data_IF_248574098963
#
_entry.id   IF_248574098963
#
_cell.length_a   1.000
_cell.length_b   1.000
_cell.length_c   1.000
_cell.angle_alpha   90.00
_cell.angle_beta   90.00
_cell.angle_gamma   90.00
#
_symmetry.space_group_name_H-M   'P 1'
#
loop_
_entity.id
_entity.type
_entity.pdbx_description
1 polymer ?
#
# COMPACT_ATOMS: atom_id res chain seq x y z
N UNK A 1 12.67 -10.57 6.25
CA UNK A 1 12.49 -10.52 4.74
C UNK A 1 13.77 -10.09 4.63
N UNK A 2 14.43 -8.73 4.37
CA UNK A 2 15.86 -8.89 3.78
C UNK A 2 16.53 -9.85 3.81
N UNK A 3 16.82 -10.50 4.99
CA UNK A 3 17.63 -11.79 5.83
C UNK A 3 17.36 -13.25 4.84
N UNK A 4 16.38 -13.20 4.29
CA UNK A 4 15.63 -14.31 3.59
C UNK A 4 16.27 -14.19 2.10
N UNK A 5 15.98 -13.23 1.92
CA UNK A 5 16.42 -12.69 0.20
C UNK A 5 17.88 -13.08 0.23
N UNK A 6 18.59 -12.34 0.96
CA UNK A 6 20.36 -12.79 0.93
C UNK A 6 20.62 -14.03 0.98
N UNK A 7 19.73 -14.74 2.41
CA UNK A 7 19.52 -16.67 1.91
C UNK A 7 19.22 -16.98 0.56
N UNK A 8 18.34 -16.37 0.00
CA UNK A 8 17.86 -17.31 -0.93
C UNK A 8 18.70 -16.75 -2.30
N UNK A 9 19.12 -15.97 -2.71
CA UNK A 9 20.18 -15.36 -3.55
C UNK A 9 21.59 -16.20 -3.23
N UNK A 10 21.95 -16.19 -2.04
CA UNK A 10 23.11 -17.21 -1.52
C UNK A 10 23.17 -18.83 -1.39
N UNK A 11 21.99 -19.72 -1.48
CA UNK A 11 21.61 -20.41 -2.08
C UNK A 11 22.12 -21.56 -3.16
N UNK A 12 23.27 -22.50 -2.62
CA UNK A 12 24.20 -23.50 -3.35
C UNK A 12 23.30 -24.52 -4.27
N UNK A 13 22.26 -24.83 -3.13
CA UNK A 13 21.68 -25.90 -3.39
C UNK A 13 20.10 -26.44 -3.54
N UNK A 14 19.31 -27.21 -3.82
CA UNK A 14 17.51 -27.12 -3.90
C UNK A 14 16.62 -27.40 -2.58
N UNK A 15 18.01 -28.43 -1.57
CA UNK A 15 17.56 -28.37 -0.16
C UNK A 15 17.72 -27.21 0.60
N UNK A 16 18.43 -26.34 0.50
CA UNK A 16 18.55 -24.84 1.24
C UNK A 16 17.62 -23.93 0.78
N UNK A 17 17.19 -24.08 -0.47
CA UNK A 17 15.82 -23.36 -1.12
C UNK A 17 14.72 -23.78 -0.38
N UNK A 18 14.16 -24.77 -0.14
CA UNK A 18 13.26 -25.61 0.41
C UNK A 18 12.91 -25.05 2.18
N UNK A 19 14.13 -25.22 2.93
CA UNK A 19 14.17 -24.26 3.95
C UNK A 19 14.07 -23.23 3.95
N UNK A 20 14.76 -22.19 3.11
CA UNK A 20 14.10 -20.79 3.16
C UNK A 20 12.98 -21.17 2.79
N UNK A 21 12.27 -21.44 1.78
CA UNK A 21 10.72 -21.60 1.43
C UNK A 21 9.87 -21.63 2.41
N UNK A 22 10.20 -22.74 3.42
CA UNK A 22 9.63 -22.81 4.94
C UNK A 22 9.53 -21.64 6.21
N UNK A 23 11.20 -21.25 5.82
CA UNK A 23 10.96 -20.44 7.02
C UNK A 23 10.22 -18.99 6.65
N UNK A 24 10.21 -18.45 5.14
CA UNK A 24 9.47 -17.55 4.03
C UNK A 24 7.79 -17.68 4.66
N UNK A 25 7.26 -18.79 4.56
CA UNK A 25 5.97 -19.40 4.76
C UNK A 25 5.40 -18.96 6.55
N UNK A 26 6.81 -19.61 7.47
CA UNK A 26 6.23 -19.19 9.17
C UNK A 26 6.41 -17.61 8.84
N UNK A 27 7.43 -16.98 8.28
CA UNK A 27 7.41 -15.29 8.53
C UNK A 27 6.02 -14.80 8.08
N UNK A 28 5.29 -15.36 6.47
CA UNK A 28 4.23 -14.51 6.19
C UNK A 28 3.05 -14.88 7.15
N UNK A 29 2.91 -15.98 7.61
CA UNK A 29 2.32 -16.72 8.52
C UNK A 29 1.69 -15.23 9.91
N UNK A 30 3.43 -15.26 10.06
CA UNK A 30 3.47 -14.34 11.42
C UNK A 30 2.69 -13.02 10.80
N UNK A 31 3.23 -12.93 10.07
CA UNK A 31 3.07 -11.32 9.43
C UNK A 31 1.48 -11.31 8.98
N UNK A 32 0.94 -11.69 8.31
CA UNK A 32 -0.77 -11.94 8.12
C UNK A 32 -1.38 -12.02 9.52
N UNK A 33 -1.01 -12.86 10.48
CA UNK A 33 -1.90 -12.63 11.87
C UNK A 33 -1.80 -11.15 12.46
N UNK A 34 -0.48 -10.93 12.65
CA UNK A 34 -0.14 -9.31 12.48
C UNK A 34 -1.39 -8.41 11.96
N UNK A 35 -1.32 -8.63 10.65
CA UNK A 35 -2.26 -7.26 9.87
C UNK A 35 -3.58 -7.82 10.00
N UNK A 36 -4.03 -8.67 10.15
CA UNK A 36 -5.26 -9.68 10.09
C UNK A 36 -6.45 -8.99 11.68
N UNK A 37 -5.30 -8.88 12.79
CA UNK A 37 -5.71 -8.02 14.17
C UNK A 37 -5.75 -6.43 13.37
N UNK A 38 -4.65 -5.86 12.59
CA UNK A 38 -5.16 -4.42 12.22
C UNK A 38 -5.99 -4.38 10.86
N UNK A 39 -6.16 -4.92 10.31
CA UNK A 39 -7.13 -4.74 8.79
C UNK A 39 -8.28 -5.26 8.89
N UNK A 40 -9.30 -4.14 9.87
CA UNK A 40 -10.84 -4.67 9.58
C UNK A 40 -11.22 -3.92 8.20
N UNK A 41 -10.60 -3.52 7.52
CA UNK A 41 -10.92 -2.86 6.14
C UNK A 41 -10.33 -3.27 4.59
N UNK A 42 -11.11 -2.75 3.86
CA UNK A 42 -10.48 -2.70 2.27
C UNK A 42 -9.29 -1.86 1.78
N UNK A 43 -8.28 -2.49 1.52
CA UNK A 43 -6.68 -1.86 1.25
C UNK A 43 -7.12 -0.84 0.37
N UNK A 44 -8.08 -0.83 -0.73
CA UNK A 44 -8.02 -0.22 -1.68
C UNK A 44 -8.86 1.20 -1.69
N UNK A 45 -10.13 0.57 -1.03
CA UNK A 45 -10.94 2.10 -0.30
C UNK A 45 -10.61 3.00 0.60
N UNK A 46 -9.68 2.67 1.44
CA UNK A 46 -9.35 3.43 1.95
C UNK A 46 -7.57 4.09 1.68
N UNK A 47 -7.30 3.41 0.74
CA UNK A 47 -6.14 4.00 0.04
C UNK A 47 -6.60 5.64 -0.85
N UNK A 48 -8.28 5.38 -1.57
CA UNK A 48 -8.99 6.57 -2.56
C UNK A 48 -8.83 8.00 -1.19
N UNK A 49 -9.37 7.44 -0.24
CA UNK A 49 -9.82 8.15 1.03
C UNK A 49 -8.06 8.75 1.25
N UNK A 50 -7.52 8.64 1.44
CA UNK A 50 -6.03 8.62 1.84
C UNK A 50 -5.53 10.01 0.55
N UNK A 51 -6.06 9.87 -0.52
CA UNK A 51 -5.44 10.29 -1.36
C UNK A 51 -6.75 11.46 -1.75
N UNK A 52 -7.66 11.46 -1.41
CA UNK A 52 -8.38 12.55 -1.35
C UNK A 52 -7.82 13.49 -0.02
N UNK A 53 -7.57 13.22 1.43
CA UNK A 53 -7.71 13.89 2.26
C UNK A 53 -5.87 14.84 1.77
N UNK A 54 -4.99 13.63 1.17
CA UNK A 54 -3.62 14.61 1.10
C UNK A 54 -3.86 15.23 -0.39
N UNK A 55 -4.90 15.15 -1.12
CA UNK A 55 -4.93 16.39 -2.12
C UNK A 55 -5.72 17.71 -1.18
N UNK A 56 -6.64 17.25 -0.52
CA UNK A 56 -7.29 18.12 0.41
C UNK A 56 -6.00 19.07 1.08
N UNK A 57 -5.07 19.01 1.95
CA UNK A 57 -4.02 19.15 2.40
C UNK A 57 -3.14 19.82 1.51
N UNK A 58 -2.63 19.31 0.17
CA UNK A 58 -1.89 20.18 -0.48
C UNK A 58 -2.91 21.32 -1.26
N UNK A 59 -4.00 21.62 -1.50
CA UNK A 59 -4.33 22.48 -2.26
C UNK A 59 -4.86 23.34 -1.16
N UNK A 60 -4.78 22.94 -0.17
CA UNK A 60 -5.58 24.35 1.08
C UNK A 60 -3.89 24.36 1.83
N UNK A 61 -3.17 24.25 1.62
CA UNK A 61 -1.79 24.92 2.13
C UNK A 61 -1.18 25.90 1.54
N UNK A 62 -1.54 26.55 0.82
CA UNK A 62 -1.23 28.09 0.38
C UNK A 62 -1.98 29.16 -0.43
N UNK A 63 -3.33 28.27 -1.01
CA UNK A 63 -3.81 29.51 -1.79
C UNK A 63 -5.42 29.90 -1.05
N UNK A 64 -5.36 30.79 -0.98
CA UNK A 64 -6.34 32.02 -0.59
C UNK A 64 -7.50 32.31 -1.58
N UNK A 65 -7.73 31.35 -2.55
CA UNK A 65 -8.56 31.56 -3.46
C UNK A 65 -8.84 29.84 -4.45
N UNK A 66 -8.95 28.85 -3.52
CA UNK A 66 -9.73 27.53 -3.59
C UNK A 66 -11.15 28.15 -4.09
N UNK A 67 -11.19 28.31 -6.27
CA UNK A 67 -12.65 28.00 -6.06
C UNK A 67 -13.18 27.04 -6.67
N UNK A 68 -14.05 26.25 -5.98
CA UNK A 68 -14.67 25.12 -6.75
C UNK A 68 -14.63 25.20 -7.90
N UNK A 69 -14.60 24.40 -8.80
CA UNK A 69 -14.57 24.65 -10.25
C UNK A 69 -15.98 24.02 -10.57
N UNK A 70 -17.03 23.99 -11.74
CA UNK A 70 -18.22 23.04 -11.68
C UNK A 70 -17.77 21.46 -11.47
N UNK A 71 -16.75 21.26 -11.81
CA UNK A 71 -16.48 19.88 -11.83
C UNK A 71 -15.72 18.94 -10.52
N UNK A 72 -15.83 19.67 -10.05
CA UNK A 72 -14.86 19.24 -8.35
C UNK A 72 -16.72 19.35 -7.76
N UNK A 73 -17.58 20.43 -7.88
CA UNK A 73 -19.10 20.17 -7.32
C UNK A 73 -19.60 19.04 -7.61
N UNK A 74 -19.90 18.96 -9.42
CA UNK A 74 -20.20 17.69 -9.80
C UNK A 74 -19.56 16.29 -9.22
N UNK A 75 -17.96 16.27 -8.92
CA UNK A 75 -17.67 14.89 -8.41
C UNK A 75 -17.98 14.56 -7.09
N UNK A 76 -17.51 15.47 -6.45
CA UNK A 76 -18.01 15.39 -4.76
C UNK A 76 -19.27 15.48 -5.05
N UNK A 77 -20.58 15.95 -5.35
CA UNK A 77 -21.66 15.48 -5.30
C UNK A 77 -22.29 14.23 -5.75
N UNK A 78 -21.89 13.41 -6.33
CA UNK A 78 -22.18 12.45 -7.12
C UNK A 78 -20.94 11.25 -5.96
N UNK A 79 -19.73 10.89 -6.24
CA UNK A 79 -18.96 10.18 -5.70
C UNK A 79 -19.04 10.21 -3.97
N UNK A 80 -19.48 11.14 -3.28
CA UNK A 80 -19.36 11.01 -1.84
C UNK A 80 -20.82 10.39 -1.39
N UNK A 81 -21.64 10.35 -2.02
CA UNK A 81 -22.77 10.17 -1.91
C UNK A 81 -22.59 8.37 -2.09
N UNK A 82 -22.29 8.02 -3.10
CA UNK A 82 -22.18 6.88 -3.46
C UNK A 82 -20.88 5.92 -2.74
N UNK A 83 -19.82 6.86 -2.46
CA UNK A 83 -18.93 6.46 -1.31
C UNK A 83 -19.33 6.00 -0.09
N UNK A 84 -20.25 6.85 0.43
CA UNK A 84 -20.98 6.70 1.67
C UNK A 84 -21.70 5.44 2.07
N UNK A 85 -22.68 5.33 0.97
CA UNK A 85 -23.71 4.17 1.15
C UNK A 85 -22.66 2.61 0.35
N UNK A 86 -21.54 2.96 -0.21
CA UNK A 86 -20.69 1.62 -0.64
C UNK A 86 -19.96 0.96 0.97
N UNK A 87 -19.90 2.20 1.88
CA UNK A 87 -19.00 2.04 3.39
C UNK A 87 -19.85 1.02 4.23
N UNK A 88 -19.53 0.23 4.36
CA UNK A 88 -20.27 -0.60 5.14
C UNK A 88 -19.73 -0.13 7.27
N UNK A 89 -19.15 0.39 7.47
CA UNK A 89 -18.88 0.93 8.67
C UNK A 89 -18.88 2.71 8.80
N UNK A 90 -19.43 2.44 10.03
CA UNK A 90 -19.85 3.62 10.82
C UNK A 90 -18.30 5.00 10.62
N UNK A 91 -17.42 4.40 11.44
CA UNK A 91 -15.92 4.62 11.15
C UNK A 91 -15.43 5.28 9.69
N UNK A 92 -16.07 3.88 8.79
CA UNK A 92 -15.59 4.91 7.41
C UNK A 92 -16.87 5.79 7.32
N UNK A 93 -17.56 5.90 6.98
CA UNK A 93 -18.69 6.70 6.53
C UNK A 93 -18.66 8.06 7.30
N UNK A 94 -18.10 8.14 8.77
CA UNK A 94 -17.17 9.24 9.33
C UNK A 94 -15.75 10.04 8.91
N UNK A 95 -15.34 9.00 8.20
CA UNK A 95 -14.01 9.55 8.07
C UNK A 95 -14.87 10.12 5.99
N UNK A 96 -15.09 9.73 5.46
CA UNK A 96 -15.79 9.78 4.41
C UNK A 96 -16.70 11.64 4.53
N UNK A 97 -17.42 11.44 5.20
CA UNK A 97 -18.12 12.79 5.69
C UNK A 97 -16.66 13.94 5.64
N UNK A 98 -16.29 13.81 6.92
CA UNK A 98 -15.34 14.35 7.31
C UNK A 98 -14.29 14.41 6.01
N UNK A 99 -13.48 13.81 5.15
CA UNK A 99 -12.80 14.07 4.10
C UNK A 99 -13.59 15.27 3.02
N UNK A 100 -15.07 15.18 2.63
CA UNK A 100 -15.78 15.66 1.91
C UNK A 100 -16.06 17.00 2.95
N UNK A 101 -16.35 17.31 4.30
CA UNK A 101 -16.20 18.52 4.86
C UNK A 101 -15.03 19.51 4.63
N UNK A 102 -13.66 18.92 4.56
CA UNK A 102 -12.38 18.97 4.92
C UNK A 102 -12.34 20.02 3.22
N UNK A 103 -12.81 18.72 2.01
CA UNK A 103 -12.43 19.53 0.83
C UNK A 103 -13.14 20.54 0.66
N UNK A 104 -14.45 20.73 1.04
CA UNK A 104 -15.47 21.56 0.52
C UNK A 104 -15.39 23.02 1.46
N UNK A 105 -14.39 23.10 2.02
CA UNK A 105 -14.07 24.66 3.02
C UNK A 105 -12.70 24.53 2.29
N UNK A 106 -12.35 26.19 2.28
CA UNK A 106 -11.20 26.81 1.79
C UNK A 106 -10.65 26.83 3.19
N UNK A 107 -9.76 26.00 3.82
CA UNK A 107 -9.82 25.97 5.35
C UNK A 107 -8.47 26.60 5.50
N UNK A 108 -7.51 26.73 4.35
CA UNK A 108 -6.53 28.21 4.41
C UNK A 108 -6.78 29.41 4.74
N UNK A 109 -7.63 29.84 4.09
CA UNK A 109 -8.52 31.32 4.67
C UNK A 109 -9.02 31.49 6.09
N UNK A 110 -9.80 30.25 6.57
CA UNK A 110 -10.45 30.16 8.28
C UNK A 110 -9.40 30.26 9.26
N UNK A 111 -8.32 29.29 9.13
CA UNK A 111 -7.06 29.17 9.88
C UNK A 111 -6.18 30.09 9.61
N UNK A 112 -6.04 31.12 8.68
CA UNK A 112 -5.21 32.06 8.78
C UNK A 112 -6.13 33.38 9.49
N UNK A 113 -6.68 33.15 9.03
CA UNK A 113 -7.47 34.45 10.32
C UNK A 113 -7.86 33.92 11.56
N UNK A 114 -7.77 33.01 12.31
CA UNK A 114 -7.22 32.43 13.40
C UNK A 114 -6.04 32.64 13.91
N UNK A 115 -4.87 32.57 13.43
CA UNK A 115 -3.95 32.17 14.05
C UNK A 115 -3.22 33.95 13.53
N UNK A 116 -4.10 34.44 12.43
CA UNK A 116 -3.94 36.37 12.86
C UNK A 116 -4.47 36.81 14.20
N UNK A 117 -5.52 35.97 14.37
CA UNK A 117 -6.21 36.76 16.24
C UNK A 117 -5.22 36.55 16.79
N UNK A 118 -5.01 35.14 16.54
CA UNK A 118 -3.86 34.52 18.12
C UNK A 118 -2.49 35.35 18.04
N UNK A 119 -2.33 36.07 16.89
CA UNK A 119 -0.65 36.70 17.06
C UNK A 119 0.29 36.25 16.05
N UNK A 120 -0.08 35.11 15.34
CA UNK A 120 1.18 34.13 14.82
C UNK A 120 1.84 34.98 13.83
N UNK A 121 3.07 34.91 13.55
CA UNK A 121 3.65 35.07 12.53
C UNK A 121 3.42 34.76 11.18
N UNK A 122 2.39 35.93 10.15
CA UNK A 122 2.60 34.99 8.73
C UNK A 122 3.46 33.82 8.60
N UNK A 123 4.31 33.90 8.53
CA UNK A 123 5.91 33.09 7.88
C UNK A 123 5.45 31.76 8.52
N UNK A 124 4.03 31.54 9.54
CA UNK A 124 4.12 30.07 10.07
C UNK A 124 2.88 29.98 10.23
N UNK A 125 2.24 30.33 9.40
CA UNK A 125 0.82 29.83 9.11
C UNK A 125 0.75 29.09 7.88
N UNK A 126 1.00 28.88 6.66
CA UNK A 126 1.28 27.56 6.07
C UNK A 126 1.61 26.35 6.78
N UNK A 127 2.72 26.30 7.29
CA UNK A 127 2.99 25.45 7.83
C UNK A 127 1.93 24.77 9.11
N UNK A 128 1.56 25.34 9.68
CA UNK A 128 0.70 25.30 11.36
C UNK A 128 -0.72 24.60 10.18
N UNK A 129 -1.31 25.59 9.07
CA UNK A 129 -2.28 25.26 8.38
C UNK A 129 -1.82 23.49 7.89
N UNK A 130 -0.98 23.32 7.16
CA UNK A 130 -0.31 21.96 6.99
C UNK A 130 -0.55 20.97 8.02
N UNK A 131 0.09 21.21 9.13
CA UNK A 131 -0.25 20.70 10.33
C UNK A 131 -1.15 20.11 10.70
N UNK A 132 -2.64 20.94 10.82
CA UNK A 132 -3.59 21.03 11.63
C UNK A 132 -4.45 19.76 10.47
N UNK A 133 -4.48 20.10 9.25
CA UNK A 133 -4.64 19.32 8.09
C UNK A 133 -4.29 18.01 8.07
N UNK A 134 -3.10 17.61 8.40
CA UNK A 134 -2.57 16.47 8.39
C UNK A 134 -2.19 15.28 9.82
N UNK A 135 -2.64 16.43 11.06
CA UNK A 135 -3.20 15.59 12.06
C UNK A 135 -4.44 15.21 12.29
N UNK A 136 -5.70 15.42 11.05
CA UNK A 136 -6.68 15.09 11.31
C UNK A 136 -6.29 13.89 9.97
N UNK A 137 -5.70 13.88 9.07
CA UNK A 137 -5.69 12.86 8.09
C UNK A 137 -4.66 11.72 8.76
N UNK A 138 -4.01 11.66 9.88
CA UNK A 138 -3.34 10.56 10.39
C UNK A 138 -4.74 10.32 11.54
N UNK A 139 -5.04 11.15 12.18
CA UNK A 139 -6.45 10.56 12.83
C UNK A 139 -7.19 10.04 11.98
N UNK A 140 -7.58 10.33 11.22
CA UNK A 140 -8.64 9.49 10.75
C UNK A 140 -8.07 8.37 9.92
N UNK A 141 -7.00 8.18 9.69
CA UNK A 141 -6.42 7.01 9.38
C UNK A 141 -6.19 5.64 10.70
N UNK A 142 -6.11 6.38 11.61
CA UNK A 142 -5.79 5.85 12.57
C UNK A 142 -7.44 5.24 13.18
N UNK A 143 -8.02 6.20 13.43
CA UNK A 143 -9.22 5.50 13.68
C UNK A 143 -9.81 4.56 12.63
N UNK A 144 -9.90 4.76 11.50
CA UNK A 144 -10.62 3.75 10.23
C UNK A 144 -9.80 2.23 10.41
N UNK A 145 -8.73 2.41 10.59
CA UNK A 145 -7.99 0.83 10.60
C UNK A 145 -7.63 0.32 12.28
N UNK A 146 -8.56 1.23 13.38
CA UNK A 146 -8.44 0.72 14.89
C UNK A 146 -7.15 0.57 15.39
N UNK A 147 -5.81 1.67 14.77
CA UNK A 147 -4.71 1.89 15.51
C UNK A 147 -5.15 2.30 16.89
N UNK A 148 -3.92 1.95 17.39
CA UNK A 148 -3.85 2.65 18.79
C UNK A 148 -4.22 3.69 18.92
N UNK A 149 -4.66 4.62 19.73
CA UNK A 149 -4.85 6.58 19.89
C UNK A 149 -3.71 6.17 21.19
N UNK A 150 -3.46 5.53 21.72
CA UNK A 150 -3.28 6.22 23.50
C UNK A 150 -1.63 7.10 23.35
N UNK A 151 -1.03 6.68 21.74
CA UNK A 151 0.55 7.15 21.85
C UNK A 151 0.66 8.36 21.44
N UNK A 152 0.54 9.65 22.51
CA UNK A 152 0.65 10.95 21.70
C UNK A 152 1.82 10.92 20.68
N UNK A 153 2.70 10.69 21.43
CA UNK A 153 3.93 10.61 21.05
C UNK A 153 3.94 10.24 19.33
N UNK A 154 3.25 9.07 19.26
CA UNK A 154 2.99 8.04 18.03
C UNK A 154 2.62 9.02 16.97
N UNK A 155 1.38 9.58 17.30
CA UNK A 155 0.69 10.51 16.71
C UNK A 155 1.55 11.63 16.40
N UNK A 156 2.11 12.47 17.17
CA UNK A 156 2.87 13.93 16.69
C UNK A 156 4.01 13.31 15.96
N UNK A 157 4.56 12.32 16.02
CA UNK A 157 6.24 12.07 14.50
C UNK A 157 4.92 11.72 13.21
N UNK A 158 3.87 11.05 13.12
CA UNK A 158 3.36 10.43 12.37
C UNK A 158 2.82 11.72 11.63
N UNK A 159 2.31 12.87 12.00
CA UNK A 159 2.11 14.08 11.74
C UNK A 159 2.52 14.44 11.16
N UNK A 160 3.97 15.06 11.98
CA UNK A 160 5.00 15.60 11.74
C UNK A 160 5.90 15.64 10.24
N UNK A 161 5.74 13.48 10.05
CA UNK A 161 6.50 13.40 8.78
C UNK A 161 5.47 13.50 7.57
N UNK A 162 4.06 12.83 7.78
CA UNK A 162 2.93 13.10 6.74
C UNK A 162 2.74 14.62 6.22
N UNK A 163 3.31 15.85 6.83
CA UNK A 163 3.11 17.17 7.25
C UNK A 163 4.19 17.60 6.16
N UNK A 164 5.44 17.36 6.20
CA UNK A 164 6.81 17.28 5.45
C UNK A 164 6.22 16.69 3.62
N UNK A 165 5.80 15.19 4.10
CA UNK A 165 5.98 14.62 2.43
C UNK A 165 4.43 15.53 2.12
N UNK A 166 3.09 16.52 2.83
CA UNK A 166 2.42 16.97 1.70
C UNK A 166 3.09 17.91 1.51
N UNK A 167 4.00 18.65 2.29
CA UNK A 167 5.01 20.34 1.75
C UNK A 167 5.65 20.00 0.98
N UNK A 168 5.85 18.87 0.79
CA UNK A 168 7.26 18.53 -0.15
C UNK A 168 6.48 18.17 -1.82
N UNK A 169 5.43 17.45 -1.57
CA UNK A 169 4.50 17.17 -2.57
C UNK A 169 3.95 18.40 -2.87
N UNK A 170 2.98 19.62 -2.16
CA UNK A 170 2.79 20.68 -2.83
C UNK A 170 4.10 21.83 -3.31
N UNK A 171 5.61 22.13 -3.14
CA UNK A 171 6.23 22.16 -3.72
C UNK A 171 6.87 22.15 -5.07
N UNK A 172 6.52 20.69 -5.30
CA UNK A 172 6.26 19.63 -6.47
C UNK A 172 5.37 19.67 -7.31
N UNK A 173 3.92 20.06 -6.44
CA UNK A 173 2.80 20.37 -7.48
C UNK A 173 3.50 22.06 -8.04
N UNK A 174 3.44 22.94 -7.82
CA UNK A 174 3.92 24.35 -7.54
C UNK A 174 4.85 24.50 -8.88
N UNK A 175 6.13 23.42 -8.66
CA UNK A 175 6.96 23.32 -9.99
C UNK A 175 6.65 22.79 -11.06
N UNK A 176 5.87 22.19 -11.14
CA UNK A 176 5.14 21.01 -12.09
C UNK A 176 4.31 22.35 -12.96
N UNK A 177 3.44 22.66 -12.13
CA UNK A 177 2.53 23.64 -12.69
C UNK A 177 3.16 24.84 -13.36
N UNK A 178 3.87 25.02 -12.83
CA UNK A 178 4.75 26.47 -13.67
C UNK A 178 5.30 26.20 -15.22
N UNK A 179 5.37 25.15 -15.27
CA UNK A 179 6.13 24.13 -16.68
C UNK A 179 4.97 23.84 -17.06
N UNK A 180 3.76 23.13 -17.06
CA UNK A 180 3.03 22.92 -17.74
C UNK A 180 1.88 23.65 -16.77
N UNK A 181 1.51 24.73 -16.98
CA UNK A 181 0.55 25.96 -16.63
C UNK A 181 -1.24 25.73 -17.39
N UNK A 182 -1.02 24.61 -18.38
CA UNK A 182 -2.31 24.43 -18.84
C UNK A 182 -2.90 23.80 -18.08
N UNK A 183 -2.36 22.88 -17.09
CA UNK A 183 -3.03 21.86 -16.58
C UNK A 183 -3.66 22.51 -15.59
N UNK A 184 -4.57 22.16 -15.33
CA UNK A 184 -5.27 22.68 -13.46
C UNK A 184 -4.84 22.48 -12.07
N UNK A 185 -4.15 23.05 -11.46
CA UNK A 185 -3.47 22.65 -10.15
C UNK A 185 -3.63 21.63 -9.95
N UNK A 186 -5.13 21.39 -9.28
CA UNK A 186 -5.70 20.44 -8.70
C UNK A 186 -5.44 18.95 -9.21
N UNK A 187 -5.35 19.09 -10.43
CA UNK A 187 -5.51 17.43 -11.31
C UNK A 187 -3.72 17.29 -10.42
N UNK A 188 -3.07 18.09 -11.01
CA UNK A 188 -1.24 17.64 -10.71
C UNK A 188 -1.38 17.27 -8.91
N UNK A 189 -2.18 18.16 -8.29
CA UNK A 189 -2.07 17.80 -6.98
C UNK A 189 -2.95 16.10 -6.40
N UNK A 190 -3.99 15.92 -7.21
CA UNK A 190 -4.57 14.67 -7.26
C UNK A 190 -3.27 13.95 -7.64
N UNK A 191 -2.55 14.00 -8.69
CA UNK A 191 -1.32 12.99 -9.33
C UNK A 191 -0.51 12.74 -8.29
N UNK A 192 -0.04 13.79 -7.54
CA UNK A 192 1.30 13.42 -6.47
C UNK A 192 0.23 12.85 -5.06
N UNK A 193 -0.83 13.57 -4.65
CA UNK A 193 -1.80 12.56 -3.47
C UNK A 193 -2.17 11.30 -3.99
N UNK A 194 -2.10 10.51 -5.24
CA UNK A 194 -2.30 9.26 -5.06
C UNK A 194 -0.84 8.63 -5.11
N UNK A 195 0.05 9.22 -5.73
CA UNK A 195 1.11 8.61 -5.88
C UNK A 195 1.82 8.42 -3.87
N UNK A 196 1.51 9.64 -3.43
CA UNK A 196 1.93 9.45 -1.73
C UNK A 196 0.93 8.58 -0.90
N UNK A 197 -0.28 8.48 -1.34
CA UNK A 197 -1.66 7.96 -0.15
C UNK A 197 -0.99 6.66 -0.17
N UNK A 198 -0.38 5.38 -0.86
CA UNK A 198 -0.07 4.16 -0.29
C UNK A 198 1.52 4.47 0.92
N UNK A 199 2.33 5.64 0.24
CA UNK A 199 3.18 5.65 1.90
C UNK A 199 2.78 6.09 3.22
N UNK A 200 1.84 7.04 2.95
CA UNK A 200 1.30 7.81 4.01
C UNK A 200 0.25 6.69 4.66
N UNK A 201 -0.50 6.05 4.10
CA UNK A 201 -1.26 5.27 4.86
C UNK A 201 -0.13 3.81 5.65
N UNK A 202 0.88 3.23 4.63
CA UNK A 202 1.31 2.17 5.52
C UNK A 202 2.02 2.77 6.88
N UNK A 203 3.08 3.87 6.53
CA UNK A 203 3.41 4.39 7.63
C UNK A 203 2.68 5.06 8.79
N UNK A 204 1.52 5.46 8.74
CA UNK A 204 0.13 5.45 9.87
C UNK A 204 0.13 4.41 10.40
N UNK A 205 -0.44 3.40 9.59
CA UNK A 205 -0.76 2.06 10.45
C UNK A 205 0.24 1.15 10.59
N UNK A 206 1.13 0.97 10.03
CA UNK A 206 2.70 0.32 10.67
C UNK A 206 3.77 0.61 11.05
N UNK A 207 4.31 2.11 10.90
CA UNK A 207 5.75 2.86 11.05
C UNK A 207 6.60 3.18 10.04
N UNK A 208 7.91 3.67 10.56
CA UNK A 208 8.45 3.72 9.47
C UNK A 208 9.46 3.23 9.10
N UNK A 209 10.04 2.24 9.72
CA UNK A 209 10.73 0.59 9.49
C UNK A 209 9.70 -0.48 8.56
N UNK A 210 8.74 -0.65 8.69
CA UNK A 210 7.76 -1.22 7.55
C UNK A 210 7.58 -0.71 6.39
N UNK A 211 7.53 0.60 6.48
CA UNK A 211 7.53 0.98 5.54
C UNK A 211 8.21 1.54 4.41
N UNK A 212 9.81 1.59 5.17
CA UNK A 212 10.50 1.58 4.54
C UNK A 212 11.07 0.32 3.88
N UNK A 213 11.05 -1.12 4.71
CA UNK A 213 11.21 -2.21 3.83
C UNK A 213 10.40 -2.55 3.17
N UNK A 214 8.92 -1.72 2.89
CA UNK A 214 8.33 -2.07 1.92
C UNK A 214 8.55 -1.46 0.73
N UNK A 215 9.08 -0.32 1.38
CA UNK A 215 9.52 0.76 -0.46
C UNK A 215 10.88 -0.29 -0.89
N UNK A 216 11.73 -0.71 -0.26
CA UNK A 216 13.17 -1.47 -0.21
C UNK A 216 12.45 -2.80 -1.22
N UNK A 217 11.28 -3.56 -0.93
CA UNK A 217 10.97 -4.64 -1.85
C UNK A 217 10.43 -3.89 -2.94
N UNK A 218 9.57 -2.94 -2.97
CA UNK A 218 9.10 -2.79 -4.22
C UNK A 218 10.44 -1.99 -4.90
N UNK A 219 11.41 -1.37 -4.61
CA UNK A 219 12.50 -1.42 -5.34
C UNK A 219 13.14 -2.33 -6.05
N UNK A 220 13.48 -3.64 -5.32
CA UNK A 220 14.05 -4.98 -5.59
C UNK A 220 13.22 -5.41 -6.66
N UNK A 221 11.71 -5.58 -6.64
CA UNK A 221 10.97 -5.89 -7.63
C UNK A 221 10.68 -5.67 -8.37
N UNK A 222 11.11 -3.93 -8.80
CA UNK A 222 11.17 -3.09 -9.85
C UNK A 222 12.17 -3.63 -10.69
N UNK A 223 13.52 -3.94 -9.98
CA UNK A 223 14.46 -4.32 -10.54
C UNK A 223 14.81 -5.95 -11.10
N UNK A 224 13.70 -6.68 -10.42
CA UNK A 224 14.02 -8.23 -10.48
C UNK A 224 13.30 -7.80 -12.11
N UNK A 225 12.23 -7.31 -11.89
CA UNK A 225 10.95 -7.75 -13.30
C UNK A 225 11.74 -7.63 -14.78
N UNK A 226 12.85 -7.07 -14.94
CA UNK A 226 13.67 -6.78 -15.93
C UNK A 226 15.15 -7.65 -16.51
N UNK A 227 14.53 -9.05 -15.41
CA UNK A 227 15.66 -9.87 -15.38
C UNK A 227 14.93 -11.30 -15.24
N UNK A 228 13.69 -10.88 -16.05
CA UNK A 228 12.75 -12.14 -15.90
C UNK A 228 12.79 -13.41 -16.68
N UNK A 229 13.76 -14.20 -17.20
CA UNK A 229 13.48 -15.78 -17.79
C UNK A 229 12.88 -16.49 -17.62
N UNK A 230 11.68 -16.71 -18.52
CA UNK A 230 11.24 -18.13 -18.49
C UNK A 230 11.80 -19.27 -18.20
N UNK A 231 12.12 -20.13 -17.22
CA UNK A 231 12.30 -21.21 -16.58
C UNK A 231 11.49 -22.26 -16.94
N UNK A 232 11.60 -23.35 -17.68
CA UNK A 232 10.46 -24.29 -17.26
C UNK A 232 11.26 -25.34 -16.99
N UNK A 233 11.09 -26.13 -15.69
CA UNK A 233 11.33 -27.72 -14.92
C UNK A 233 10.68 -28.43 -15.58
N UNK A 234 11.64 -29.70 -16.32
CA UNK A 234 11.60 -30.45 -16.89
C UNK A 234 10.68 -31.45 -16.16
N UNK A 235 9.79 -32.30 -17.11
CA UNK A 235 8.64 -33.17 -16.24
C UNK A 235 8.64 -33.91 -15.21
N UNK A 236 9.57 -34.56 -15.41
CA UNK A 236 10.17 -35.80 -13.98
C UNK A 236 10.97 -34.95 -12.86
N UNK A 237 10.72 -34.06 -13.02
CA UNK A 237 11.49 -32.88 -11.39
C UNK A 237 11.08 -33.30 -10.41
N UNK A 238 10.85 -34.09 -9.45
CA UNK A 238 10.22 -34.45 -8.21
C UNK A 238 9.85 -32.65 -7.04
N UNK A 239 8.72 -31.95 -7.36
CA UNK A 239 8.63 -30.90 -6.52
C UNK A 239 8.36 -30.79 -5.53
N UNK A 240 8.90 -30.19 -4.29
CA UNK A 240 8.66 -30.14 -2.94
C UNK A 240 7.20 -29.62 -2.93
N UNK A 241 6.68 -29.86 -1.87
CA UNK A 241 5.05 -29.50 -1.39
C UNK A 241 5.07 -28.29 -0.85
N UNK A 242 5.94 -27.43 -0.45
CA UNK A 242 5.99 -26.10 -0.42
C UNK A 242 6.05 -25.06 -1.63
N UNK A 243 6.55 -25.67 -2.70
CA UNK A 243 6.51 -25.25 -3.83
C UNK A 243 5.56 -25.20 -4.99
N UNK A 244 4.41 -26.23 -4.47
CA UNK A 244 3.35 -26.44 -5.03
C UNK A 244 2.30 -25.87 -4.76
N UNK A 245 1.51 -25.56 -6.12
CA UNK A 245 0.21 -24.94 -6.32
C UNK A 245 -0.98 -25.44 -5.52
N UNK A 246 -1.38 -25.14 -4.76
CA UNK A 246 -2.51 -26.01 -3.83
C UNK A 246 -3.93 -26.38 -5.07
N UNK A 247 -4.15 -25.32 -5.81
CA UNK A 247 -5.33 -25.31 -6.50
C UNK A 247 -4.81 -26.19 -8.16
N UNK A 248 -3.84 -25.95 -9.18
CA UNK A 248 -3.50 -26.46 -9.77
C UNK A 248 -2.40 -27.54 -9.72
N UNK A 249 -1.87 -27.66 -8.46
CA UNK A 249 -1.05 -29.12 -8.13
C UNK A 249 0.74 -29.47 -8.69
N UNK A 250 0.36 -28.20 -9.78
CA UNK A 250 1.69 -27.73 -10.35
C UNK A 250 2.36 -26.61 -9.73
N UNK A 251 3.91 -26.92 -10.19
CA UNK A 251 4.76 -25.78 -9.53
C UNK A 251 4.18 -24.50 -9.43
N UNK A 252 4.52 -23.50 -8.49
CA UNK A 252 4.44 -21.81 -8.29
C UNK A 252 4.69 -21.03 -9.23
N UNK A 253 3.86 -20.66 -10.11
CA UNK A 253 3.97 -19.86 -11.26
C UNK A 253 3.56 -18.31 -10.74
N UNK A 254 4.19 -17.57 -10.30
CA UNK A 254 3.79 -15.86 -9.99
C UNK A 254 3.21 -16.21 -8.71
N UNK A 255 3.86 -16.43 -7.66
CA UNK A 255 3.55 -17.06 -6.38
C UNK A 255 2.99 -15.48 -5.72
N UNK A 256 1.53 -16.06 -4.93
CA UNK A 256 0.99 -15.02 -4.42
C UNK A 256 0.48 -15.42 -3.05
N UNK A 257 0.82 -14.60 -2.35
CA UNK A 257 0.72 -15.32 -0.67
C UNK A 257 -0.68 -14.69 -0.40
N UNK A 258 -1.89 -15.64 0.78
CA UNK A 258 -2.77 -15.35 1.33
C UNK A 258 -2.72 -16.75 2.54
N UNK A 259 -2.69 -15.81 3.72
CA UNK A 259 -2.86 -16.43 5.00
C UNK A 259 -1.40 -17.43 5.50
N UNK A 260 -0.36 -17.22 4.94
CA UNK A 260 0.75 -17.82 5.10
C UNK A 260 0.77 -19.15 3.54
N UNK A 261 0.14 -19.14 3.16
CA UNK A 261 -0.31 -20.09 1.88
C UNK A 261 0.13 -19.60 0.61
N UNK A 262 0.63 -20.23 -0.43
CA UNK A 262 0.98 -19.65 -1.70
C UNK A 262 0.21 -20.02 -2.78
N UNK A 263 0.15 -19.39 -3.32
CA UNK A 263 -0.87 -19.97 -5.15
C UNK A 263 -0.37 -19.07 -6.18
N UNK A 264 -0.77 -19.70 -7.29
CA UNK A 264 -0.46 -19.36 -8.64
C UNK A 264 -1.56 -18.23 -8.29
N UNK A 265 -0.95 -16.69 -8.98
CA UNK A 265 -1.58 -15.79 -9.28
C UNK A 265 -2.84 -15.89 -10.11
N UNK A 266 -3.02 -16.53 -11.36
CA UNK A 266 -3.72 -16.83 -12.11
C UNK A 266 -5.14 -17.95 -11.61
N UNK A 267 -4.03 -19.04 -10.75
CA UNK A 267 -5.44 -19.66 -10.19
C UNK A 267 -6.14 -19.29 -9.51
N UNK A 268 -5.66 -17.96 -7.89
CA UNK A 268 -6.27 -17.68 -7.02
C UNK A 268 -7.40 -16.47 -7.56
N UNK A 269 -6.73 -15.70 -8.57
CA UNK A 269 -8.03 -14.72 -9.09
C UNK A 269 -8.95 -15.50 -9.87
N UNK A 270 -9.07 -16.86 -10.90
CA UNK A 270 -9.96 -17.62 -11.07
C UNK A 270 -11.04 -18.03 -10.30
N UNK A 271 -10.07 -18.33 -9.02
CA UNK A 271 -11.00 -19.08 -7.97
C UNK A 271 -11.97 -17.95 -7.28
N UNK A 272 -11.57 -16.63 -7.24
CA UNK A 272 -11.96 -15.53 -6.38
C UNK A 272 -13.71 -15.31 -7.63
N UNK A 273 -13.36 -15.33 -9.15
CA UNK A 273 -14.01 -14.99 -10.06
C UNK A 273 -15.14 -16.01 -10.13
N UNK A 274 -14.95 -17.52 -9.64
CA UNK A 274 -16.34 -18.40 -9.33
C UNK A 274 -16.91 -18.23 -8.28
N UNK A 275 -16.86 -17.19 -7.47
CA UNK A 275 -17.70 -16.23 -6.33
C UNK A 275 -16.90 -16.56 -5.30
N UNK A 276 -16.27 -17.39 -4.82
CA UNK A 276 -15.91 -18.25 -3.68
C UNK A 276 -14.82 -17.08 -2.84
N UNK A 277 -15.47 -16.06 -2.20
CA UNK A 277 -14.95 -15.61 -1.72
C UNK A 277 -14.22 -16.54 -0.35
N UNK A 278 -13.52 -17.53 -0.36
CA UNK A 278 -13.33 -18.38 0.37
C UNK A 278 -11.57 -18.99 0.24
N UNK A 279 -11.02 -19.34 1.45
CA UNK A 279 -9.33 -19.61 1.12
C UNK A 279 -9.39 -20.61 0.36
N UNK A 280 -8.70 -21.32 -0.65
CA UNK A 280 -9.21 -22.53 -1.26
C UNK A 280 -8.28 -23.53 -0.70
N UNK A 281 -7.70 -23.51 0.41
CA UNK A 281 -7.08 -24.52 1.75
C UNK A 281 -8.19 -24.52 2.98
N UNK A 282 -8.18 -23.09 3.38
CA UNK A 282 -9.26 -23.29 4.85
C UNK A 282 -10.30 -23.38 5.13
N UNK A 283 -11.18 -22.83 3.98
CA UNK A 283 -12.42 -22.64 3.61
C UNK A 283 -12.54 -21.10 4.19
N UNK A 284 -12.00 -20.44 5.13
CA UNK A 284 -12.45 -19.42 5.29
C UNK A 284 -12.84 -18.00 4.71
N UNK A 285 -13.55 -17.33 4.83
CA UNK A 285 -14.08 -16.06 4.31
C UNK A 285 -12.44 -15.18 3.99
N UNK A 286 -12.10 -15.19 2.90
CA UNK A 286 -10.89 -14.28 3.02
C UNK A 286 -11.48 -13.18 1.66
N UNK A 287 -10.95 -11.56 1.53
CA UNK A 287 -11.01 -11.10 1.04
C UNK A 287 -9.85 -10.66 -0.06
N UNK A 288 -10.08 -10.23 -1.62
CA UNK A 288 -9.30 -10.63 -2.47
C UNK A 288 -7.63 -8.99 -2.18
N UNK A 289 -8.14 -8.23 -1.13
CA UNK A 289 -6.78 -7.61 -0.72
C UNK A 289 -6.17 -8.40 0.56
N UNK A 290 -6.22 -9.19 1.20
CA UNK A 290 -5.78 -10.23 1.84
C UNK A 290 -4.75 -10.77 1.60
N UNK A 291 -4.83 -10.84 -0.46
CA UNK A 291 -3.45 -11.33 -1.28
C UNK A 291 -2.26 -10.60 -1.36
N UNK A 292 -1.36 -10.94 -1.10
CA UNK A 292 -0.51 -9.99 -1.08
C UNK A 292 0.62 -11.04 -2.26
N UNK A 293 1.38 -10.55 -3.02
CA UNK A 293 2.45 -11.01 -4.01
C UNK A 293 3.64 -10.79 -3.56
N UNK A 294 3.80 -12.28 -3.56
CA UNK A 294 5.20 -13.02 -2.54
C UNK A 294 6.73 -12.91 -3.20
N UNK A 295 7.18 -11.76 -3.65
CA UNK A 295 8.38 -11.45 -4.17
C UNK A 295 9.10 -12.41 -3.67
N UNK A 296 9.13 -12.54 -2.84
CA UNK A 296 10.43 -13.51 -1.84
C UNK A 296 10.13 -15.04 -2.22
N UNK A 297 8.66 -15.34 -2.55
CA UNK A 297 8.26 -17.08 -2.87
C UNK A 297 8.73 -16.41 -4.05
N UNK A 298 8.90 -15.54 -5.00
CA UNK A 298 8.94 -15.51 -6.55
C UNK A 298 10.20 -15.56 -6.66
N UNK A 299 10.71 -15.23 -6.05
CA UNK A 299 12.78 -15.29 -5.90
C UNK A 299 13.07 -16.13 -5.64
N UNK A 300 13.01 -17.17 -4.51
CA UNK A 300 13.17 -18.39 -3.97
C UNK A 300 12.61 -19.72 -5.01
N UNK A 301 10.96 -19.33 -5.87
CA UNK A 301 10.67 -20.80 -6.86
C UNK A 301 11.79 -20.29 -8.06
N UNK A 302 11.98 -19.29 -8.25
CA UNK A 302 12.86 -19.09 -9.48
C UNK A 302 14.36 -18.99 -9.46
N UNK A 303 14.82 -19.39 -8.16
CA UNK A 303 16.35 -19.75 -8.36
C UNK A 303 16.37 -21.43 -7.67
N UNK A 304 15.08 -22.24 -7.58
CA UNK A 304 15.32 -23.24 -7.08
C UNK A 304 14.91 -23.96 -8.62
N UNK A 305 14.17 -23.54 -9.21
CA UNK A 305 13.83 -23.96 -11.18
C UNK A 305 15.39 -23.77 -11.49
N UNK A 306 16.01 -22.65 -10.97
CA UNK A 306 17.65 -22.37 -11.56
C UNK A 306 18.71 -24.21 -11.58
N UNK A 307 19.00 -24.05 -10.27
CA UNK A 307 19.24 -24.63 -9.51
C UNK A 307 19.02 -26.24 -9.86
N UNK A 308 17.88 -26.60 -9.87
CA UNK A 308 17.39 -27.66 -10.42
C UNK A 308 17.72 -28.51 -12.03
N UNK A 309 17.93 -27.03 -12.68
CA UNK A 309 18.24 -27.57 -14.33
C UNK A 309 19.45 -27.77 -14.20
N UNK A 310 20.54 -26.81 -13.11
CA UNK A 310 22.00 -26.99 -13.33
C UNK A 310 22.44 -28.52 -12.78
N UNK A 311 21.74 -28.85 -11.81
CA UNK A 311 21.96 -29.88 -11.05
C UNK A 311 21.40 -31.05 -11.96
N UNK A 312 20.77 -31.62 -12.69
CA UNK A 312 20.45 -32.20 -13.84
C UNK A 312 21.05 -32.70 -15.14
N UNK A 313 21.75 -31.14 -15.68
CA UNK A 313 22.80 -31.15 -16.57
C UNK A 313 24.10 -31.82 -15.96
N UNK A 314 24.32 -31.50 -14.75
CA UNK A 314 25.52 -32.29 -14.34
C UNK A 314 25.73 -33.59 -13.86
N UNK A 315 24.29 -34.37 -14.27
CA UNK A 315 24.04 -35.83 -13.84
C UNK A 315 23.64 -36.74 -14.95
N UNK A 316 24.54 -36.14 -16.50
CA UNK A 316 23.72 -36.76 -17.32
C UNK A 316 24.69 -37.91 -17.85
N UNK A 317 24.82 -38.78 -16.84
CA UNK A 317 25.41 -40.32 -16.83
C UNK A 317 25.83 -40.43 -15.45
N UNK A 318 24.80 -41.52 -14.73
CA UNK A 318 24.91 -42.27 -13.91
C UNK A 318 23.73 -43.30 -14.27
#
# INVERSE_FOLDING_TARGET
>A
MLKLYLRALRAQDTKALEQIAVDASRLYITESSKKREKSKRSFGYSLYLTALESQCVITNTPNIEYNFSLLHVFSYSTFVPLSFAMEPTIEGQLRIAATSIFHSLPWSSYLRSSFTRLGIPYRYHTNLSATILTFYQVMSIKIAHGTKLTNIFDTAYKTALVTFINLCSRKLTTYVHKKLYFLPEWVISGFFAYYTAPFIQKFVRYGLIETLTWMLESAIHFVMRFTNDRLILPEDHEVPNIFMCSICRDFLNEPVELSGFFFCNDCLNMWFNKGLLAHPYTGENVSREMVSQSFLMKTITRRYKKLAIDEQQKQPNA
#
